data_IF_386432389050
#
_entry.id   IF_386432389050
#
_cell.length_a   1.000
_cell.length_b   1.000
_cell.length_c   1.000
_cell.angle_alpha   90.00
_cell.angle_beta   90.00
_cell.angle_gamma   90.00
#
_symmetry.space_group_name_H-M   'P 1'
#
loop_
_entity.id
_entity.type
_entity.pdbx_description
1 polymer ?
#
# COMPACT_ATOMS: atom_id res chain seq x y z
N UNK A 1 -11.24 7.49 18.53
CA UNK A 1 -11.89 8.34 17.65
C UNK A 1 -13.08 9.50 17.59
N UNK A 2 -14.07 8.13 18.60
CA UNK A 2 -15.37 8.95 19.67
C UNK A 2 -14.67 10.16 20.28
N UNK A 3 -14.02 9.80 21.25
CA UNK A 3 -13.78 11.00 22.26
C UNK A 3 -13.40 12.48 21.24
N UNK A 4 -12.86 12.25 20.28
CA UNK A 4 -12.10 12.96 19.21
C UNK A 4 -13.45 13.71 17.89
N UNK A 5 -14.95 13.56 18.33
CA UNK A 5 -15.83 13.66 17.95
C UNK A 5 -15.91 12.80 16.22
N UNK A 6 -15.50 11.69 16.23
CA UNK A 6 -15.25 11.34 15.12
C UNK A 6 -16.25 10.27 15.11
N UNK A 7 -17.65 10.12 14.11
CA UNK A 7 -18.61 9.29 13.82
C UNK A 7 -18.81 8.08 13.07
N UNK A 8 -17.89 6.99 13.45
CA UNK A 8 -18.28 5.58 12.31
C UNK A 8 -19.14 5.03 11.65
N UNK A 9 -19.55 5.25 10.43
CA UNK A 9 -20.77 4.66 10.00
C UNK A 9 -20.60 3.05 10.00
N UNK A 10 -19.24 2.25 9.92
CA UNK A 10 -19.31 0.73 9.74
C UNK A 10 -18.75 0.44 11.33
N UNK A 11 -18.40 -0.70 11.74
CA UNK A 11 -17.75 -1.35 12.67
C UNK A 11 -16.56 -2.65 12.19
N UNK A 12 -16.00 -1.41 11.01
CA UNK A 12 -14.81 -2.09 10.45
C UNK A 12 -13.25 -1.38 10.85
N UNK A 13 -12.68 -2.63 11.36
CA UNK A 13 -11.24 -1.80 11.43
C UNK A 13 -10.50 -0.88 10.25
N UNK A 14 -10.81 -1.00 9.05
CA UNK A 14 -10.59 -0.77 7.40
C UNK A 14 -11.32 1.07 7.55
N UNK A 15 -12.34 1.02 8.25
CA UNK A 15 -12.80 2.05 8.62
C UNK A 15 -11.73 3.36 9.59
N UNK A 16 -12.16 2.55 10.78
CA UNK A 16 -11.00 3.05 11.55
C UNK A 16 -9.54 3.98 11.37
N UNK A 17 -8.64 3.10 10.66
CA UNK A 17 -8.16 3.09 10.22
C UNK A 17 -7.78 4.35 8.93
N UNK A 18 -8.84 4.70 8.19
CA UNK A 18 -8.84 5.45 7.26
C UNK A 18 -9.26 6.63 8.19
N UNK A 19 -10.07 7.19 8.96
CA UNK A 19 -10.03 8.00 9.93
C UNK A 19 -8.35 8.50 10.84
N UNK A 20 -8.00 7.72 10.98
CA UNK A 20 -6.09 7.65 11.63
C UNK A 20 -5.45 8.37 11.01
N UNK A 21 -5.51 7.34 9.47
CA UNK A 21 -4.94 8.36 8.51
C UNK A 21 -5.06 9.75 8.31
N UNK A 22 -6.40 10.20 8.11
CA UNK A 22 -6.46 11.77 8.16
C UNK A 22 -6.39 12.30 8.99
N UNK A 23 -6.61 11.37 10.25
CA UNK A 23 -5.87 12.95 11.57
C UNK A 23 -4.09 12.87 11.37
N UNK A 24 -3.49 11.86 11.31
CA UNK A 24 -2.13 11.81 11.11
C UNK A 24 -1.70 12.79 9.73
N UNK A 25 -2.64 12.74 8.52
CA UNK A 25 -2.35 13.57 7.23
C UNK A 25 -2.38 15.32 7.87
N UNK A 26 -3.29 15.46 8.41
CA UNK A 26 -3.44 16.80 8.98
C UNK A 26 -2.38 17.60 9.92
N UNK A 27 -1.47 16.74 9.93
CA UNK A 27 -0.06 17.17 11.00
C UNK A 27 0.63 17.99 10.27
N UNK A 28 0.90 17.77 8.66
CA UNK A 28 2.41 18.24 8.06
C UNK A 28 1.19 17.40 6.20
N UNK A 29 0.33 17.28 6.15
CA UNK A 29 0.08 17.07 5.11
C UNK A 29 0.85 16.03 3.71
N UNK A 30 1.52 14.99 4.75
CA UNK A 30 2.29 14.49 4.02
C UNK A 30 2.20 12.79 3.88
N UNK A 31 1.03 12.31 2.77
CA UNK A 31 0.60 11.20 2.48
C UNK A 31 1.54 10.04 2.97
N UNK A 32 2.62 9.54 2.73
CA UNK A 32 3.59 8.64 3.45
C UNK A 32 3.65 8.40 4.57
N UNK A 33 4.10 9.79 5.61
CA UNK A 33 4.46 10.10 7.23
C UNK A 33 2.65 9.81 7.76
N UNK A 34 1.79 9.85 7.44
CA UNK A 34 0.25 9.39 7.73
C UNK A 34 0.26 8.13 7.58
N UNK A 35 0.57 7.54 6.93
CA UNK A 35 0.33 5.82 6.61
C UNK A 35 1.03 5.39 7.74
N UNK A 36 2.37 5.85 7.39
CA UNK A 36 3.56 4.88 7.97
C UNK A 36 3.25 5.61 9.95
N UNK A 37 2.61 6.70 10.08
CA UNK A 37 2.69 7.15 11.59
C UNK A 37 1.34 6.13 12.11
N UNK A 38 -0.12 6.36 11.39
CA UNK A 38 -0.55 5.38 11.38
C UNK A 38 -0.62 3.61 11.88
N UNK A 39 0.48 3.07 11.08
CA UNK A 39 0.98 1.87 10.37
C UNK A 39 1.58 1.10 12.18
N UNK A 40 2.64 2.14 12.54
CA UNK A 40 3.05 1.73 13.74
C UNK A 40 2.71 1.59 14.79
N UNK A 41 0.71 2.12 14.97
CA UNK A 41 0.59 1.65 16.23
C UNK A 41 -0.56 0.63 15.60
N UNK A 42 -0.75 0.28 14.56
CA UNK A 42 -1.58 -1.13 13.79
C UNK A 42 -0.88 -1.99 14.43
N UNK A 43 -1.92 -3.59 14.45
CA UNK A 43 -1.05 -4.33 15.43
C UNK A 43 -1.65 -5.13 14.43
N UNK A 44 -1.29 -6.51 14.39
CA UNK A 44 -2.55 -7.44 13.35
C UNK A 44 -1.77 -8.13 12.03
N UNK A 45 -2.39 -8.56 11.25
CA UNK A 45 -1.80 -8.83 9.64
C UNK A 45 -3.09 -8.17 8.66
N UNK A 46 -2.08 -7.24 7.85
CA UNK A 46 -3.04 -6.43 6.88
C UNK A 46 -2.29 -5.97 5.43
N UNK A 47 -2.99 -5.97 4.81
CA UNK A 47 -2.23 -4.99 3.41
C UNK A 47 -3.27 -3.80 2.95
N UNK A 48 -2.58 -3.07 3.31
CA UNK A 48 -3.11 -1.72 3.08
C UNK A 48 -2.77 -0.62 1.42
N UNK A 49 -3.83 -0.20 0.89
CA UNK A 49 -3.43 1.19 -0.19
C UNK A 49 -4.66 2.23 0.48
N UNK A 50 -4.25 3.00 0.80
CA UNK A 50 -4.78 4.36 0.73
C UNK A 50 -4.50 5.26 -0.08
N UNK A 51 -5.67 5.85 -0.61
CA UNK A 51 -6.05 6.88 -1.86
C UNK A 51 -6.30 8.36 -1.17
N UNK A 52 -5.63 9.78 -2.03
CA UNK A 52 -5.90 10.88 -1.13
C UNK A 52 -6.53 11.77 -1.90
N UNK A 53 -7.67 12.14 -2.35
CA UNK A 53 -7.94 13.01 -3.33
C UNK A 53 -7.29 13.74 -3.70
N UNK A 54 -6.26 14.63 -2.73
CA UNK A 54 -5.88 15.82 -2.68
C UNK A 54 -4.06 15.65 -3.17
N UNK A 55 -4.19 14.46 -3.68
CA UNK A 55 -2.39 13.83 -3.90
C UNK A 55 -2.37 12.43 -5.05
N UNK A 56 -1.66 12.59 -5.66
CA UNK A 56 -1.31 12.44 -6.98
C UNK A 56 -0.51 10.61 -6.87
N UNK A 57 -1.25 10.65 -5.84
CA UNK A 57 -0.24 9.45 -5.01
C UNK A 57 -1.09 8.10 -4.61
N UNK A 58 -0.72 7.09 -4.64
CA UNK A 58 -1.47 5.46 -3.43
C UNK A 58 -0.14 5.19 -2.70
N UNK A 59 -0.26 5.59 -1.31
CA UNK A 59 0.51 4.81 -0.66
C UNK A 59 0.04 3.42 0.08
N UNK A 60 0.61 2.17 -0.35
CA UNK A 60 0.47 0.98 0.06
C UNK A 60 1.69 0.32 1.62
N UNK A 61 1.18 -0.94 1.79
CA UNK A 61 1.96 -1.20 2.85
C UNK A 61 1.07 -2.76 3.03
N UNK A 62 2.52 -3.50 3.77
CA UNK A 62 2.25 -4.90 3.67
C UNK A 62 2.59 -5.32 5.30
N UNK A 63 1.74 -6.04 5.58
CA UNK A 63 2.02 -6.81 6.95
C UNK A 63 1.62 -8.28 7.25
N UNK A 64 1.86 -9.06 6.35
CA UNK A 64 1.52 -10.66 6.69
C UNK A 64 0.16 -11.10 5.73
N UNK A 65 -0.24 -10.02 5.03
CA UNK A 65 -1.16 -10.33 3.44
C UNK A 65 -1.01 -9.42 2.65
N UNK A 66 -0.80 -10.74 1.06
CA UNK A 66 -0.26 -10.34 -0.16
C UNK A 66 -0.45 -9.20 -0.32
N UNK A 67 0.86 -8.05 -1.02
CA UNK A 67 0.80 -7.35 -2.01
C UNK A 67 1.93 -7.26 -3.22
N UNK A 68 1.69 -6.87 -3.96
CA UNK A 68 2.05 -7.29 -5.35
C UNK A 68 1.55 -5.99 -5.97
N UNK A 69 3.10 -5.53 -6.72
CA UNK A 69 3.33 -4.27 -7.54
C UNK A 69 3.38 -4.55 -8.94
N UNK A 70 2.66 -4.41 -9.97
CA UNK A 70 2.63 -4.21 -11.80
C UNK A 70 2.70 -3.24 -12.09
N UNK A 71 4.05 -3.20 -12.83
CA UNK A 71 4.73 -2.08 -13.37
C UNK A 71 4.58 -1.74 -15.16
N UNK A 72 3.73 -1.61 -15.78
CA UNK A 72 3.26 -0.65 -17.11
C UNK A 72 3.90 -0.05 -17.54
N UNK A 73 4.01 0.69 -19.01
CA UNK A 73 4.04 2.00 -19.31
C UNK A 73 3.34 3.13 -19.01
N UNK A 74 4.08 3.62 -17.94
CA UNK A 74 3.44 5.25 -17.58
C UNK A 74 2.42 4.85 -16.73
N UNK A 75 2.52 3.33 -16.29
CA UNK A 75 0.89 3.14 -15.26
C UNK A 75 1.51 2.33 -14.19
N UNK A 76 1.24 2.21 -13.30
CA UNK A 76 1.15 1.46 -12.08
C UNK A 76 0.18 0.73 -11.32
N UNK A 77 0.60 -1.02 -10.97
CA UNK A 77 -1.07 -1.67 -11.00
C UNK A 77 -0.42 -1.72 -9.31
N UNK A 78 -1.09 -2.32 -8.31
CA UNK A 78 -1.39 -2.84 -7.46
C UNK A 78 -2.37 -3.92 -7.01
N UNK A 79 -2.05 -4.98 -6.40
CA UNK A 79 -2.86 -5.96 -6.11
C UNK A 79 -2.64 -7.05 -5.25
N UNK A 80 -3.37 -7.62 -4.68
CA UNK A 80 -3.36 -8.75 -3.68
C UNK A 80 -3.23 -9.61 -4.12
N UNK A 81 -3.58 -10.48 -5.63
CA UNK A 81 -2.64 -11.50 -6.42
C UNK A 81 -2.27 -11.23 -7.87
N UNK A 82 -0.94 -11.49 -7.58
CA UNK A 82 -0.47 -11.53 -9.26
C UNK A 82 -1.27 -11.43 -10.20
N UNK A 83 -2.39 -12.77 -10.40
CA UNK A 83 -2.96 -13.11 -11.92
C UNK A 83 -4.03 -11.83 -12.09
N UNK A 84 -4.21 -11.09 -11.67
CA UNK A 84 -4.93 -10.08 -11.70
C UNK A 84 -4.20 -8.88 -12.42
N UNK A 85 -3.05 -9.39 -12.50
CA UNK A 85 -1.99 -7.94 -13.29
C UNK A 85 -1.36 -8.46 -14.48
N UNK A 86 -1.58 -10.17 -15.01
CA UNK A 86 -1.11 -10.31 -15.87
C UNK A 86 -2.01 -10.05 -16.99
N UNK A 87 -2.74 -9.45 -17.11
CA UNK A 87 -3.89 -8.79 -18.32
C UNK A 87 -3.37 -7.15 -18.80
N UNK A 88 -2.42 -6.76 -17.82
CA UNK A 88 -1.69 -5.67 -17.59
C UNK A 88 -0.02 -5.55 -18.02
N UNK A 89 0.31 -6.10 -17.34
CA UNK A 89 2.10 -6.23 -17.29
C UNK A 89 2.35 -7.73 -16.53
N UNK A 90 3.44 -8.38 -16.76
CA UNK A 90 4.33 -9.31 -16.25
C UNK A 90 5.35 -8.75 -15.08
N UNK A 91 5.45 -7.48 -15.95
CA UNK A 91 6.71 -6.94 -14.80
C UNK A 91 6.23 -6.57 -13.48
N UNK A 92 6.66 -7.06 -11.87
CA UNK A 92 5.92 -7.32 -10.84
C UNK A 92 7.13 -6.78 -9.82
N UNK A 93 6.47 -6.26 -9.00
CA UNK A 93 7.68 -6.04 -7.78
C UNK A 93 6.78 -6.72 -6.36
N UNK A 94 7.01 -7.71 -5.72
CA UNK A 94 6.99 -8.61 -4.44
C UNK A 94 6.57 -7.45 -3.04
N UNK A 95 5.97 -7.07 -2.57
CA UNK A 95 6.31 -6.34 -1.37
C UNK A 95 6.47 -7.49 -0.14
N UNK A 96 7.21 -7.07 0.47
CA UNK A 96 7.95 -7.82 1.84
C UNK A 96 7.29 -7.13 3.30
N UNK A 97 6.98 -8.27 4.07
CA UNK A 97 6.28 -7.37 5.45
C UNK A 97 7.14 -6.34 5.81
N UNK A 98 6.73 -5.18 6.26
CA UNK A 98 6.85 -4.08 6.89
C UNK A 98 7.38 -3.38 5.88
N UNK A 99 6.94 -3.37 4.49
CA UNK A 99 7.15 -2.78 3.10
C UNK A 99 5.95 -1.56 3.36
N UNK A 100 6.47 -0.27 2.89
CA UNK A 100 5.56 1.06 2.62
C UNK A 100 6.36 1.65 1.55
N UNK A 101 5.17 1.84 0.60
CA UNK A 101 5.36 1.83 -0.87
C UNK A 101 4.88 3.40 -1.08
N UNK A 102 5.49 4.52 -2.04
CA UNK A 102 3.82 5.47 -1.97
C UNK A 102 4.75 5.05 -4.12
N UNK A 103 3.54 4.96 -4.43
CA UNK A 103 2.86 5.23 -5.69
C UNK A 103 2.57 6.24 -6.65
N UNK A 104 3.28 6.51 -7.91
CA UNK A 104 2.55 7.41 -9.14
C UNK A 104 2.70 6.36 -10.11
N UNK A 105 2.20 6.94 -11.05
CA UNK A 105 1.64 6.89 -12.36
C UNK A 105 3.59 6.12 -12.87
N UNK A 106 4.08 6.79 -12.44
CA UNK A 106 5.44 6.71 -13.28
C UNK A 106 6.53 6.67 -12.45
N UNK A 107 6.45 6.03 -10.83
CA UNK A 107 7.57 6.19 -9.79
C UNK A 107 7.03 5.32 -8.50
N UNK A 108 7.90 4.41 -8.22
CA UNK A 108 7.74 3.43 -6.91
C UNK A 108 9.26 4.08 -5.63
N UNK A 109 8.63 3.93 -5.06
CA UNK A 109 9.43 4.28 -3.19
C UNK A 109 8.80 3.58 -2.52
N UNK A 110 10.09 2.62 -2.23
CA UNK A 110 10.11 1.57 -1.43
C UNK A 110 11.12 2.07 0.29
N UNK A 111 10.02 2.12 1.34
CA UNK A 111 10.49 1.79 2.84
C UNK A 111 10.17 1.35 3.47
N UNK A 112 10.80 1.48 4.49
CA UNK A 112 10.42 0.24 5.77
C UNK A 112 9.38 1.24 6.68
N UNK A 113 7.91 0.48 7.33
CA UNK A 113 7.23 1.33 8.64
C UNK A 113 8.53 2.12 9.55
N UNK A 114 9.49 1.64 9.79
CA UNK A 114 10.71 2.68 10.37
C UNK A 114 11.54 3.80 9.80
N UNK A 115 11.24 3.92 8.87
CA UNK A 115 12.01 4.94 7.79
C UNK A 115 13.37 4.84 7.27
N UNK A 116 14.12 3.18 6.67
CA UNK A 116 14.84 2.89 6.09
C UNK A 116 14.09 2.58 4.78
N UNK A 117 15.06 2.51 4.09
CA UNK A 117 15.10 1.55 2.45
C UNK A 117 15.22 0.72 2.50
N UNK A 118 13.69 -0.10 1.88
CA UNK A 118 13.73 -1.56 1.58
C UNK A 118 14.57 -1.74 0.28
N UNK A 119 15.08 -2.56 0.05
CA UNK A 119 15.70 -3.70 -1.02
C UNK A 119 14.68 -4.02 -2.16
N UNK A 120 14.48 -3.71 -3.05
CA UNK A 120 13.87 -3.93 -4.27
C UNK A 120 14.63 -5.34 -5.08
N UNK A 121 13.18 -5.96 -4.39
CA UNK A 121 13.14 -7.51 -5.63
C UNK A 121 12.18 -7.41 -7.28
N UNK A 122 12.32 -6.63 -7.67
CA UNK A 122 11.61 -6.69 -8.76
C UNK A 122 11.91 -8.19 -10.01
N UNK A 123 11.00 -8.62 -10.07
CA UNK A 123 10.61 -9.93 -10.79
C UNK A 123 9.91 -9.75 -11.53
N UNK A 124 10.24 -10.79 -13.25
CA UNK A 124 9.07 -10.87 -13.90
C UNK A 124 8.56 -12.33 -13.80
N UNK A 125 6.99 -12.02 -13.19
CA UNK A 125 6.21 -13.48 -13.76
C UNK A 125 6.39 -14.15 -14.27
N UNK A 126 7.25 -15.50 -14.61
CA UNK A 126 7.26 -16.55 -15.33
C UNK A 126 6.05 -17.02 -15.56
N UNK A 127 6.03 -17.13 -16.85
CA UNK A 127 4.60 -18.42 -17.37
C UNK A 127 4.97 -19.54 -16.86
N UNK A 128 4.98 -19.76 -15.55
CA UNK A 128 4.71 -21.60 -15.51
C UNK A 128 3.93 -22.09 -15.43
N UNK A 129 3.06 -22.22 -16.30
CA UNK A 129 1.94 -23.09 -16.21
C UNK A 129 1.59 -23.79 -17.66
N UNK A 130 1.98 -24.71 -16.94
CA UNK A 130 2.14 -26.05 -18.53
C UNK A 130 1.11 -26.71 -18.07
N UNK A 131 0.29 -26.98 -19.19
CA UNK A 131 -1.07 -27.12 -19.74
C UNK A 131 -0.92 -29.02 -19.09
N UNK A 132 -1.80 -29.22 -18.17
CA UNK A 132 -2.42 -30.14 -17.42
C UNK A 132 -3.96 -30.95 -17.57
#
# INVERSE_FOLDING_TARGET
LEVQGVELQSETDSEALAHIIERELSIDNNPEEAVRRTLRQARGTWGICALFTDHDTIVCARNGSPLIIGQGVNEMFISSDPHALTAHTQQVIYLEDGDLVTLTATSVKISTLTGGVSETKSSILENNWGEA
#
